data_IF_477029857585
#
_entry.id   IF_477029857585
#
_cell.length_a   1.000
_cell.length_b   1.000
_cell.length_c   1.000
_cell.angle_alpha   90.00
_cell.angle_beta   90.00
_cell.angle_gamma   90.00
#
_symmetry.space_group_name_H-M   'P 1'
#
loop_
_entity.id
_entity.type
_entity.pdbx_description
1 polymer ?
#
# COMPACT_ATOMS: atom_id res chain seq x y z
N UNK A 1 -3.78 6.65 30.91
CA UNK A 1 -4.50 5.71 29.57
C UNK A 1 -6.33 6.23 29.85
N UNK A 2 -6.74 6.97 30.61
CA UNK A 2 -8.13 7.47 30.74
C UNK A 2 -8.15 8.59 29.63
N UNK A 3 -7.28 9.25 29.75
CA UNK A 3 -7.04 10.82 28.74
C UNK A 3 -6.85 10.43 27.20
N UNK A 4 -6.21 9.23 26.61
CA UNK A 4 -5.80 9.08 25.71
C UNK A 4 -7.09 8.20 25.08
N UNK A 5 -8.12 7.79 25.23
CA UNK A 5 -9.52 7.30 24.77
C UNK A 5 -10.43 8.29 24.58
N UNK A 6 -10.33 9.38 25.09
CA UNK A 6 -11.43 11.12 24.12
C UNK A 6 -9.97 10.93 22.93
N UNK A 7 -8.57 11.01 22.82
CA UNK A 7 -7.78 11.09 21.87
C UNK A 7 -8.65 10.61 20.56
N UNK A 8 -8.60 9.04 20.86
CA UNK A 8 -8.73 7.93 19.98
C UNK A 8 -10.74 8.38 19.48
N UNK A 9 -11.38 8.83 20.15
CA UNK A 9 -12.50 9.74 19.73
C UNK A 9 -12.42 10.85 19.15
N UNK A 10 -11.55 11.79 19.57
CA UNK A 10 -11.66 12.70 18.33
C UNK A 10 -10.85 12.59 16.92
N UNK A 11 -10.02 11.67 16.74
CA UNK A 11 -9.12 10.74 15.97
C UNK A 11 -10.56 10.59 14.95
N UNK A 12 -11.59 9.21 15.77
CA UNK A 12 -12.48 8.72 14.83
C UNK A 12 -13.49 10.01 14.39
N UNK A 13 -13.49 11.05 15.33
CA UNK A 13 -14.72 12.45 14.91
C UNK A 13 -14.08 13.29 13.62
N UNK A 14 -12.53 13.40 13.87
CA UNK A 14 -11.95 14.53 12.90
C UNK A 14 -11.79 13.46 11.61
N UNK A 15 -12.15 12.19 10.91
CA UNK A 15 -11.90 11.43 10.07
C UNK A 15 -13.00 11.66 9.55
N UNK A 16 -14.43 11.35 10.48
CA UNK A 16 -15.84 11.78 10.00
C UNK A 16 -15.98 13.05 9.30
N UNK A 17 -16.07 13.59 9.92
CA UNK A 17 -15.37 15.36 9.46
C UNK A 17 -14.95 15.61 8.05
N UNK A 18 -13.72 14.83 7.77
CA UNK A 18 -12.52 14.96 6.53
C UNK A 18 -13.70 14.45 5.78
N UNK A 19 -13.83 12.90 5.69
CA UNK A 19 -14.99 12.40 4.92
C UNK A 19 -16.13 13.28 4.51
N UNK A 20 -17.00 13.68 5.45
CA UNK A 20 -18.24 14.72 5.28
C UNK A 20 -17.81 16.07 4.62
N UNK A 21 -16.73 16.51 4.10
CA UNK A 21 -16.35 17.48 3.24
C UNK A 21 -15.41 16.73 2.39
N UNK A 22 -15.28 15.98 2.47
CA UNK A 22 -14.70 15.01 0.89
C UNK A 22 -15.88 14.60 0.21
N UNK A 23 -16.71 14.04 0.54
CA UNK A 23 -18.69 13.77 0.16
C UNK A 23 -19.28 15.05 -0.33
N UNK A 24 -19.43 16.00 0.65
CA UNK A 24 -19.61 17.14 0.55
C UNK A 24 -19.22 18.17 -0.89
N UNK A 25 -17.88 17.96 -0.84
CA UNK A 25 -17.38 18.17 -2.17
C UNK A 25 -17.83 17.35 -3.22
N UNK A 26 -18.23 16.79 -3.18
CA UNK A 26 -18.16 15.00 -4.67
C UNK A 26 -19.90 16.21 -4.88
N UNK A 27 -20.62 16.32 -3.59
CA UNK A 27 -21.74 16.26 -4.10
C UNK A 27 -22.24 17.83 -4.67
N UNK A 28 -21.19 18.63 -4.13
CA UNK A 28 -21.54 19.97 -5.14
C UNK A 28 -20.89 20.29 -5.81
N UNK A 29 -20.06 19.16 -6.49
CA UNK A 29 -18.80 19.42 -7.47
C UNK A 29 -17.88 20.59 -7.74
N UNK A 30 -17.42 20.44 -6.22
CA UNK A 30 -16.41 21.47 -5.35
C UNK A 30 -15.26 21.26 -6.49
N UNK A 31 -14.69 21.97 -7.03
CA UNK A 31 -13.69 21.72 -8.30
C UNK A 31 -12.41 21.34 -7.42
N UNK A 32 -11.99 22.43 -6.58
CA UNK A 32 -10.32 21.91 -5.37
C UNK A 32 -10.90 20.60 -4.60
N UNK A 33 -11.83 20.49 -4.45
CA UNK A 33 -12.23 19.45 -3.50
C UNK A 33 -11.98 18.05 -4.22
N UNK A 34 -12.42 18.23 -5.55
CA UNK A 34 -12.60 17.25 -6.50
C UNK A 34 -10.96 17.02 -6.91
N UNK A 35 -10.29 18.13 -7.38
CA UNK A 35 -8.90 17.91 -7.59
C UNK A 35 -7.94 17.37 -6.57
N UNK A 36 -8.16 17.33 -5.56
CA UNK A 36 -7.29 16.60 -4.28
C UNK A 36 -8.33 15.69 -3.40
N UNK A 37 -9.07 15.32 -4.24
CA UNK A 37 -10.27 13.96 -3.33
C UNK A 37 -9.44 12.77 -2.49
N UNK A 38 -8.07 12.77 -3.14
CA UNK A 38 -7.43 11.56 -2.80
C UNK A 38 -7.35 11.44 -1.19
N UNK A 39 -6.97 13.02 -1.35
CA UNK A 39 -6.37 12.78 0.18
C UNK A 39 -7.22 12.75 1.45
N UNK A 40 -9.01 13.86 0.64
CA UNK A 40 -9.75 13.42 1.84
C UNK A 40 -10.64 11.66 1.75
N UNK A 41 -10.31 11.04 0.79
CA UNK A 41 -10.37 9.68 1.04
C UNK A 41 -9.70 9.02 1.96
N UNK A 42 -8.52 9.51 1.71
CA UNK A 42 -7.14 8.18 2.65
C UNK A 42 -6.89 8.45 4.05
N UNK A 43 -6.32 10.10 3.95
CA UNK A 43 -5.97 10.63 5.26
C UNK A 43 -7.44 10.44 6.63
N UNK A 44 -8.22 10.45 6.04
CA UNK A 44 -9.38 10.47 7.13
C UNK A 44 -9.35 8.73 7.25
N UNK A 45 -9.90 8.13 6.42
CA UNK A 45 -9.41 6.41 6.31
C UNK A 45 -8.46 6.23 7.42
N UNK A 46 -7.14 6.47 7.53
CA UNK A 46 -5.98 5.83 8.35
C UNK A 46 -6.23 6.55 9.83
N UNK A 47 -6.53 8.10 9.61
CA UNK A 47 -6.43 8.25 11.16
C UNK A 47 -7.99 7.38 12.08
N UNK A 48 -8.86 7.44 11.40
CA UNK A 48 -10.23 6.71 11.71
C UNK A 48 -9.72 5.22 12.16
N UNK A 49 -9.44 4.28 11.46
CA UNK A 49 -8.85 3.45 11.34
C UNK A 49 -7.62 2.77 12.74
N UNK A 50 -7.10 3.98 12.77
CA UNK A 50 -5.72 3.87 14.11
C UNK A 50 -6.80 4.36 15.16
N UNK A 51 -7.60 5.16 15.58
CA UNK A 51 -8.58 5.55 16.21
C UNK A 51 -9.82 4.66 16.81
N UNK A 52 -10.01 3.84 15.81
CA UNK A 52 -10.87 2.89 16.21
C UNK A 52 -10.00 1.49 16.90
N UNK A 53 -8.75 1.26 16.55
CA UNK A 53 -7.88 0.19 16.50
C UNK A 53 -7.30 0.42 18.32
N UNK A 54 -7.11 1.79 18.12
CA UNK A 54 -6.98 2.25 19.79
C UNK A 54 -7.69 2.09 20.59
N UNK A 55 -9.32 1.91 19.99
CA UNK A 55 -10.45 1.53 21.37
C UNK A 55 -10.69 0.08 21.46
N UNK A 56 -10.29 -0.93 20.51
CA UNK A 56 -10.20 -2.34 20.42
C UNK A 56 -9.27 -2.69 21.20
N UNK A 57 -7.76 -2.58 21.06
CA UNK A 57 -6.75 -2.97 21.37
C UNK A 57 -5.68 -1.94 22.27
N UNK A 58 -5.96 -0.91 22.40
CA UNK A 58 -5.52 0.01 23.62
C UNK A 58 -4.06 0.49 22.92
N UNK A 59 -3.73 0.50 21.51
CA UNK A 59 -2.62 0.34 20.87
C UNK A 59 -2.79 1.37 19.74
N UNK A 60 -1.82 2.28 19.10
CA UNK A 60 -2.59 3.50 18.23
C UNK A 60 -0.76 3.65 17.92
N UNK A 61 -0.89 3.77 16.33
CA UNK A 61 0.13 4.15 15.13
C UNK A 61 0.89 5.80 15.52
N UNK A 62 -0.18 6.16 15.70
CA UNK A 62 -0.18 7.82 15.19
C UNK A 62 0.08 8.66 17.26
N UNK A 63 -0.37 8.02 18.19
CA UNK A 63 -0.37 8.25 19.68
C UNK A 63 0.11 7.46 20.43
N UNK A 64 0.29 6.17 20.06
CA UNK A 64 2.06 5.25 21.15
C UNK A 64 2.86 5.16 20.42
N UNK A 65 3.05 5.06 18.82
CA UNK A 65 4.01 4.62 17.98
C UNK A 65 4.49 5.43 17.05
N UNK A 66 4.78 7.23 17.35
CA UNK A 66 4.53 8.30 16.20
C UNK A 66 5.73 7.92 15.33
N UNK A 67 6.62 7.64 16.12
CA UNK A 67 8.00 7.35 15.15
C UNK A 67 8.15 6.03 14.02
N UNK A 68 7.50 4.79 14.55
CA UNK A 68 7.29 3.64 13.61
C UNK A 68 6.03 4.28 12.59
N UNK A 69 4.91 5.07 12.58
CA UNK A 69 4.12 5.61 12.42
C UNK A 69 4.37 6.29 10.92
N UNK A 70 5.30 7.15 11.51
CA UNK A 70 6.47 8.44 10.38
C UNK A 70 6.94 7.56 9.65
N UNK A 71 7.95 6.11 10.12
CA UNK A 71 8.47 6.01 9.42
C UNK A 71 7.93 4.38 8.14
N UNK A 72 6.69 4.00 8.58
CA UNK A 72 6.16 3.66 8.02
C UNK A 72 5.37 4.22 6.23
N UNK A 73 5.19 5.92 6.91
CA UNK A 73 4.77 6.65 5.79
C UNK A 73 5.64 6.69 4.80
N UNK A 74 7.02 7.06 5.01
CA UNK A 74 7.96 7.70 4.41
C UNK A 74 8.49 6.00 3.82
N UNK A 75 8.48 4.79 4.44
CA UNK A 75 8.78 3.64 3.43
C UNK A 75 7.54 3.45 2.71
N UNK A 76 6.40 3.95 3.25
CA UNK A 76 5.39 3.45 1.91
C UNK A 76 5.52 4.08 0.54
N UNK A 77 5.80 5.59 0.62
CA UNK A 77 6.61 6.11 -0.38
C UNK A 77 7.03 5.40 -1.67
N UNK A 78 7.94 4.78 -1.25
CA UNK A 78 9.38 4.07 -1.68
C UNK A 78 8.72 2.61 -2.43
N UNK A 79 7.81 2.25 -1.36
CA UNK A 79 7.22 1.06 -2.05
C UNK A 79 6.44 1.16 -3.67
N UNK A 80 5.81 1.82 -3.18
CA UNK A 80 5.04 2.54 -4.62
C UNK A 80 5.28 2.85 -5.56
N UNK A 81 6.55 3.23 -5.01
CA UNK A 81 7.79 3.83 -6.51
C UNK A 81 8.17 3.05 -6.87
N UNK A 82 8.38 1.72 -6.40
CA UNK A 82 8.83 0.44 -6.63
C UNK A 82 7.59 -0.35 -7.80
N UNK A 83 6.26 -0.12 -7.50
CA UNK A 83 5.19 -0.34 -8.40
C UNK A 83 5.26 0.83 -9.85
N UNK A 84 5.44 2.21 -9.14
CA UNK A 84 5.87 3.22 -10.62
C UNK A 84 6.58 2.19 -11.52
N UNK A 85 7.99 2.43 -11.08
CA UNK A 85 9.17 1.58 -11.62
C UNK A 85 8.75 0.34 -12.52
N UNK A 86 7.82 -0.55 -12.41
CA UNK A 86 7.22 -1.38 -12.87
C UNK A 86 6.31 -0.86 -13.75
N UNK A 87 5.82 -0.14 -12.88
CA UNK A 87 4.04 0.39 -14.24
C UNK A 87 4.99 1.45 -15.58
N UNK A 88 6.48 1.79 -15.47
CA UNK A 88 6.87 2.31 -16.41
C UNK A 88 6.91 1.82 -17.73
N UNK A 89 7.32 0.39 -17.50
CA UNK A 89 7.62 -1.03 -18.11
C UNK A 89 6.72 -1.52 -18.87
N UNK A 90 5.38 -1.58 -17.88
CA UNK A 90 4.24 -2.36 -18.15
C UNK A 90 2.93 -1.26 -18.66
N UNK A 91 3.21 -0.25 -18.23
CA UNK A 91 2.05 0.65 -18.82
C UNK A 91 0.37 0.58 -18.33
N UNK A 92 0.41 0.10 -17.28
CA UNK A 92 -0.95 -0.66 -17.03
C UNK A 92 -1.84 0.43 -16.32
N UNK A 93 -1.25 1.41 -15.80
CA UNK A 93 -2.26 2.73 -15.25
C UNK A 93 -1.24 4.22 -15.87
N UNK A 94 -1.91 5.09 -16.03
CA UNK A 94 -1.65 6.27 -16.06
C UNK A 94 -2.39 7.43 -14.93
N UNK A 95 -1.85 9.05 -15.09
CA UNK A 95 -1.93 9.80 -14.06
C UNK A 95 -2.82 11.05 -15.32
N UNK A 96 -4.10 11.47 -14.90
CA UNK A 96 -4.58 12.63 -15.70
C UNK A 96 -5.12 13.65 -14.59
N UNK A 97 -5.23 14.88 -15.07
CA UNK A 97 -5.81 15.82 -14.71
C UNK A 97 -4.63 16.48 -13.33
N UNK A 98 -3.22 15.92 -13.24
CA UNK A 98 -2.33 16.69 -12.40
C UNK A 98 -2.04 18.26 -12.27
N UNK A 99 -1.86 18.96 -10.78
CA UNK A 99 -1.04 19.91 -11.02
C UNK A 99 0.10 20.29 -12.17
N UNK A 100 -0.17 21.47 -12.79
CA UNK A 100 1.36 22.00 -13.76
C UNK A 100 2.25 22.24 -12.67
N UNK A 101 2.40 22.77 -11.73
CA UNK A 101 2.88 23.00 -10.81
C UNK A 101 4.41 22.11 -10.08
N UNK A 102 5.36 21.60 -10.38
CA UNK A 102 6.41 20.48 -10.30
C UNK A 102 6.36 20.21 -9.48
N UNK A 103 6.90 21.26 -8.26
CA UNK A 103 6.65 20.76 -6.96
C UNK A 103 5.79 20.64 -5.92
N UNK A 104 4.30 21.04 -6.17
CA UNK A 104 3.17 20.83 -5.93
C UNK A 104 2.80 19.64 -6.21
N UNK A 105 3.13 19.33 -7.24
CA UNK A 105 2.86 17.79 -8.02
C UNK A 105 3.67 16.78 -7.42
N UNK A 106 5.02 16.77 -6.96
CA UNK A 106 5.85 16.22 -6.36
C UNK A 106 5.61 15.68 -4.65
N UNK A 107 4.87 16.90 -4.22
CA UNK A 107 4.74 16.97 -2.51
C UNK A 107 3.83 16.12 -2.82
N UNK A 108 2.72 16.23 -3.43
CA UNK A 108 1.34 15.80 -3.48
C UNK A 108 1.77 14.19 -3.48
N UNK A 109 2.69 13.81 -4.85
CA UNK A 109 2.95 11.90 -4.80
C UNK A 109 3.77 11.66 -3.26
N UNK A 110 4.54 12.49 -2.38
CA UNK A 110 4.71 11.97 -1.66
C UNK A 110 3.53 11.61 -0.27
N UNK A 111 3.08 12.75 -0.34
CA UNK A 111 2.16 12.43 0.58
C UNK A 111 0.92 11.26 -0.04
N UNK A 112 0.64 11.71 -0.97
CA UNK A 112 -0.32 10.28 -1.85
C UNK A 112 -0.04 9.08 -1.67
N UNK A 113 1.15 8.98 -2.00
CA UNK A 113 2.31 7.34 -2.05
C UNK A 113 2.30 7.28 -0.83
N UNK A 114 2.61 7.58 0.52
CA UNK A 114 2.41 7.57 2.34
C UNK A 114 1.63 7.03 2.47
N UNK A 115 0.16 6.89 1.91
CA UNK A 115 -0.95 6.26 2.67
C UNK A 115 -0.97 5.09 1.80
N UNK A 116 -0.41 4.24 1.63
CA UNK A 116 -0.76 2.67 1.02
C UNK A 116 -0.74 1.99 1.69
N UNK A 117 0.60 1.71 2.55
CA UNK A 117 0.77 0.89 3.60
C UNK A 117 0.38 1.11 4.70
N UNK A 118 0.09 2.29 5.64
CA UNK A 118 -0.63 2.46 6.85
C UNK A 118 -2.30 2.11 6.10
N UNK A 119 -2.99 2.31 5.09
CA UNK A 119 -4.18 2.20 4.27
C UNK A 119 -3.84 0.69 4.52
N UNK A 120 -3.29 -0.36 3.95
CA UNK A 120 -3.76 -1.66 4.03
C UNK A 120 -3.65 -2.52 5.41
N UNK A 121 -2.01 -2.07 6.46
CA UNK A 121 -2.08 -2.92 7.34
C UNK A 121 -2.73 -2.57 8.59
N UNK A 122 -3.45 -0.71 8.70
CA UNK A 122 -4.24 -0.97 9.51
C UNK A 122 -5.67 -1.42 9.39
N UNK A 123 -6.15 -1.15 7.98
CA UNK A 123 -7.23 -2.24 7.84
C UNK A 123 -7.09 -3.97 8.22
N UNK A 124 -6.27 -4.42 7.78
CA UNK A 124 -5.91 -5.51 8.14
C UNK A 124 -6.01 -5.56 9.69
N UNK A 125 -5.03 -4.97 10.42
CA UNK A 125 -5.40 -4.78 11.85
C UNK A 125 -6.35 -4.57 12.49
N UNK A 126 -7.11 -4.11 12.08
CA UNK A 126 -8.65 -3.31 12.74
C UNK A 126 -9.57 -4.46 12.41
N UNK A 127 -9.84 -5.11 11.16
CA UNK A 127 -10.19 -6.59 11.40
C UNK A 127 -9.58 -7.73 12.46
N UNK A 128 -8.65 -8.09 12.79
CA UNK A 128 -8.08 -8.71 13.59
C UNK A 128 -8.67 -8.21 14.91
N UNK A 129 -8.66 -6.87 15.06
CA UNK A 129 -9.29 -6.60 16.56
C UNK A 129 -10.60 -6.71 16.88
N UNK A 130 -11.23 -6.62 15.92
CA UNK A 130 -12.70 -6.69 15.32
C UNK A 130 -13.09 -8.35 15.98
N UNK A 131 -12.05 -9.35 15.77
CA UNK A 131 -11.80 -10.81 16.13
C UNK A 131 -12.46 -11.73 14.75
N UNK A 132 -12.16 -10.63 13.71
CA UNK A 132 -12.14 -11.89 12.09
C UNK A 132 -11.34 -12.70 12.20
N UNK A 133 -12.02 -14.03 11.57
CA UNK A 133 -11.07 -15.03 11.34
C UNK A 133 -10.37 -15.95 12.77
N UNK A 134 -11.20 -15.61 14.00
CA UNK A 134 -10.30 -15.72 15.25
C UNK A 134 -9.74 -17.01 15.32
N UNK A 135 -10.56 -18.13 14.82
CA UNK A 135 -10.39 -19.27 15.19
C UNK A 135 -10.04 -20.18 13.76
N UNK A 136 -9.75 -19.73 12.96
CA UNK A 136 -9.11 -20.16 11.80
C UNK A 136 -8.09 -20.30 12.12
N UNK A 137 -7.60 -21.55 12.29
CA UNK A 137 -6.01 -22.63 12.68
C UNK A 137 -6.55 -23.37 11.66
N UNK A 138 -4.65 -23.80 11.09
CA UNK A 138 -4.53 -24.68 10.10
C UNK A 138 -3.33 -25.79 11.45
N UNK A 139 -3.47 -26.99 10.57
CA UNK A 139 -2.38 -28.00 11.53
C UNK A 139 -0.94 -27.26 10.67
N UNK A 140 0.56 -27.20 11.87
CA UNK A 140 1.61 -26.60 11.06
C UNK A 140 1.97 -28.06 10.15
N UNK A 141 3.13 -27.36 9.38
CA UNK A 141 3.85 -28.27 8.74
C UNK A 141 5.11 -27.93 7.98
N UNK A 142 5.95 -28.94 8.10
CA UNK A 142 7.40 -28.57 7.97
C UNK A 142 7.63 -27.75 6.09
N UNK A 143 7.78 -26.53 5.86
CA UNK A 143 8.26 -26.24 4.45
C UNK A 143 9.27 -26.82 4.15
N UNK A 144 10.50 -27.00 4.76
CA UNK A 144 11.53 -27.57 4.43
C UNK A 144 12.42 -26.41 3.97
N UNK A 145 13.75 -26.23 3.27
CA UNK A 145 14.01 -25.48 2.40
C UNK A 145 13.59 -24.54 1.12
N UNK A 146 12.03 -23.97 1.61
CA UNK A 146 11.33 -22.97 0.95
C UNK A 146 11.40 -22.07 0.24
N UNK A 147 12.81 -21.43 0.89
CA UNK A 147 13.27 -19.93 0.34
C UNK A 147 14.01 -20.22 -1.01
N UNK A 148 14.56 -21.00 -1.83
CA UNK A 148 14.95 -20.90 -3.02
C UNK A 148 14.33 -21.30 -3.87
N UNK A 149 12.96 -21.90 -3.64
CA UNK A 149 12.07 -22.37 -4.70
C UNK A 149 10.96 -20.84 -4.23
N UNK A 150 10.89 -19.91 -3.89
CA UNK A 150 10.25 -18.77 -3.44
C UNK A 150 11.36 -17.99 -3.80
N UNK A 151 12.15 -17.82 -3.90
CA UNK A 151 13.17 -17.06 -4.88
C UNK A 151 13.24 -17.20 -6.48
N UNK A 152 12.86 -18.54 -6.49
CA UNK A 152 12.66 -18.61 -8.30
C UNK A 152 11.26 -18.07 -8.70
N UNK A 153 10.26 -18.72 -8.27
CA UNK A 153 8.31 -18.41 -8.55
C UNK A 153 8.85 -16.69 -8.11
N UNK A 154 9.27 -15.80 -7.20
CA UNK A 154 8.99 -14.02 -7.07
C UNK A 154 9.96 -13.86 -8.52
N UNK A 155 11.47 -14.58 -8.77
CA UNK A 155 12.20 -13.77 -9.63
C UNK A 155 10.92 -14.12 -11.12
N UNK A 156 10.62 -15.47 -11.43
CA UNK A 156 9.66 -16.02 -12.17
C UNK A 156 8.53 -14.96 -12.83
N UNK A 157 7.88 -14.36 -11.49
CA UNK A 157 6.34 -13.88 -11.53
C UNK A 157 6.60 -12.14 -11.91
N UNK A 158 8.35 -11.39 -11.43
CA UNK A 158 8.66 -10.45 -11.82
C UNK A 158 8.91 -10.10 -13.03
N UNK A 159 9.30 -11.13 -14.02
CA UNK A 159 10.25 -11.80 -14.94
C UNK A 159 9.24 -11.32 -16.10
N UNK A 160 8.31 -12.58 -16.04
CA UNK A 160 7.23 -12.93 -17.24
C UNK A 160 6.47 -11.63 -17.38
N UNK A 161 6.28 -10.73 -16.42
CA UNK A 161 5.38 -9.39 -16.66
C UNK A 161 6.37 -8.69 -17.78
N UNK A 162 7.90 -8.47 -17.86
CA UNK A 162 8.30 -7.45 -18.64
C UNK A 162 8.72 -8.41 -19.86
N UNK A 163 8.58 -9.72 -19.79
CA UNK A 163 8.90 -10.34 -21.22
C UNK A 163 7.52 -10.65 -22.30
N UNK A 164 6.42 -10.60 -21.59
CA UNK A 164 5.25 -10.35 -21.99
C UNK A 164 4.05 -10.13 -21.17
N UNK A 165 4.09 -8.84 -21.23
CA UNK A 165 3.46 -7.34 -20.13
C UNK A 165 1.85 -7.83 -20.97
N UNK A 166 1.41 -7.86 -22.39
CA UNK A 166 -0.04 -8.11 -22.70
C UNK A 166 -0.64 -8.96 -21.86
N UNK A 167 0.06 -10.35 -21.19
CA UNK A 167 -0.81 -11.66 -20.40
C UNK A 167 -0.37 -11.49 -19.03
N UNK A 168 1.01 -11.76 -19.19
CA UNK A 168 2.00 -12.02 -17.34
C UNK A 168 1.55 -10.65 -16.57
N UNK A 169 1.10 -9.59 -16.69
CA UNK A 169 1.24 -7.97 -16.07
C UNK A 169 0.31 -8.64 -14.61
N UNK A 170 -0.57 -9.41 -14.68
CA UNK A 170 -1.24 -9.80 -13.14
C UNK A 170 -0.22 -10.63 -12.61
N UNK A 171 0.86 -10.72 -12.64
CA UNK A 171 1.89 -11.73 -12.01
C UNK A 171 2.38 -11.30 -11.16
N UNK A 172 2.75 -9.72 -11.54
CA UNK A 172 3.59 -8.61 -10.35
C UNK A 172 2.79 -8.41 -9.12
N UNK A 173 1.52 -8.52 -9.00
CA UNK A 173 1.02 -8.48 -8.02
C UNK A 173 1.22 -9.30 -6.45
N UNK A 174 2.25 -10.57 -6.93
CA UNK A 174 2.77 -11.58 -5.74
C UNK A 174 4.20 -11.99 -5.93
N UNK A 175 5.32 -10.98 -6.89
CA UNK A 175 5.93 -10.79 -6.81
C UNK A 175 7.54 -10.65 -6.04
N UNK A 176 6.80 -9.74 -4.94
CA UNK A 176 7.65 -8.84 -4.01
C UNK A 176 7.42 -9.61 -2.38
N UNK A 177 6.04 -10.56 -2.59
CA UNK A 177 5.93 -11.85 -1.50
C UNK A 177 6.87 -12.71 -1.45
N UNK A 178 7.15 -13.33 -3.28
CA UNK A 178 8.19 -14.08 -2.80
C UNK A 178 9.45 -14.01 -3.06
N UNK A 179 9.95 -12.81 -3.20
CA UNK A 179 11.22 -12.34 -3.71
C UNK A 179 11.66 -11.71 -2.27
N UNK A 180 10.42 -11.08 -1.40
CA UNK A 180 11.30 -10.46 -0.16
C UNK A 180 11.01 -11.43 1.04
N UNK A 181 9.95 -12.43 1.48
CA UNK A 181 9.81 -12.85 2.56
C UNK A 181 10.95 -14.13 2.79
N UNK A 182 11.25 -14.50 1.76
CA UNK A 182 12.97 -15.35 2.45
C UNK A 182 13.88 -14.41 3.27
N UNK A 183 13.97 -13.48 2.80
CA UNK A 183 15.01 -12.54 3.47
C UNK A 183 14.05 -12.06 4.76
N UNK A 184 12.79 -11.77 5.06
CA UNK A 184 12.60 -11.80 6.74
C UNK A 184 12.46 -12.57 7.07
N UNK A 185 12.83 -14.01 6.83
CA UNK A 185 13.05 -14.89 7.59
C UNK A 185 14.28 -14.90 8.06
N UNK A 186 15.17 -15.04 6.98
CA UNK A 186 16.79 -15.01 7.32
C UNK A 186 17.26 -13.50 7.67
N UNK A 187 16.86 -13.01 8.24
CA UNK A 187 16.92 -11.88 8.75
C UNK A 187 16.57 -12.06 10.20
N UNK A 188 15.77 -13.06 10.36
CA UNK A 188 15.54 -13.46 11.91
C UNK A 188 14.01 -11.97 11.88
N UNK A 189 13.13 -11.73 11.17
CA UNK A 189 12.16 -10.73 11.24
C UNK A 189 10.93 -11.56 10.99
N UNK A 190 9.90 -10.47 11.20
CA UNK A 190 8.04 -11.05 10.76
C UNK A 190 8.00 -12.16 9.35
N UNK A 191 8.33 -13.46 8.69
CA UNK A 191 7.84 -13.98 7.76
C UNK A 191 6.52 -14.56 7.88
N UNK A 192 6.15 -13.80 6.61
CA UNK A 192 4.62 -14.67 6.58
C UNK A 192 4.36 -16.05 5.93
N UNK A 193 5.17 -16.15 4.90
CA UNK A 193 5.04 -17.54 4.87
C UNK A 193 5.72 -18.38 6.42
N UNK A 194 6.69 -18.50 6.90
CA UNK A 194 6.95 -18.76 8.34
C UNK A 194 5.56 -19.43 9.02
N UNK A 195 4.75 -17.82 9.36
CA UNK A 195 3.39 -18.08 9.92
C UNK A 195 2.59 -18.81 9.45
N UNK A 196 2.61 -18.73 7.79
CA UNK A 196 1.47 -19.71 7.42
C UNK A 196 1.84 -21.37 7.82
N UNK A 197 3.57 -21.63 7.84
CA UNK A 197 3.75 -22.83 7.89
C UNK A 197 3.26 -23.49 9.12
N UNK A 198 3.28 -22.54 10.47
CA UNK A 198 3.29 -22.60 11.60
C UNK A 198 1.79 -22.56 11.72
N UNK A 199 0.88 -22.76 11.00
CA UNK A 199 -0.63 -23.18 10.96
C UNK A 199 -1.28 -21.61 11.32
N UNK A 200 -0.68 -20.32 11.44
CA UNK A 200 -1.30 -19.28 11.61
C UNK A 200 -2.21 -18.94 10.15
N UNK A 201 -3.34 -18.47 10.42
CA UNK A 201 -4.24 -18.62 8.96
C UNK A 201 -4.78 -17.02 9.26
N UNK A 202 -5.09 -16.57 10.09
CA UNK A 202 -5.67 -15.62 10.14
C UNK A 202 -5.27 -14.55 9.71
N UNK A 203 -3.56 -13.43 10.23
CA UNK A 203 -3.59 -12.27 9.48
C UNK A 203 -3.18 -12.25 8.00
N UNK A 204 -2.60 -13.57 7.45
CA UNK A 204 -2.72 -13.62 5.75
C UNK A 204 -4.72 -13.41 5.29
N UNK A 205 -5.79 -14.08 6.10
CA UNK A 205 -6.97 -13.68 5.51
C UNK A 205 -7.38 -12.29 5.76
N UNK A 206 -6.84 -11.56 7.15
CA UNK A 206 -7.25 -9.98 7.21
C UNK A 206 -6.43 -9.15 6.57
N UNK A 207 -5.15 -9.58 5.52
CA UNK A 207 -4.37 -8.86 5.14
C UNK A 207 -5.28 -9.29 3.51
N UNK A 208 -5.15 -10.13 2.93
CA UNK A 208 -6.28 -10.36 1.69
C UNK A 208 -7.74 -9.57 1.90
N UNK A 209 -8.13 -9.94 2.96
CA UNK A 209 -9.71 -8.91 3.05
C UNK A 209 -8.98 -7.44 2.90
N UNK A 210 -8.21 -7.29 3.51
CA UNK A 210 -8.03 -5.44 3.66
C UNK A 210 -7.73 -5.08 2.62
N UNK A 211 -7.10 -6.03 1.63
CA UNK A 211 -6.01 -5.65 -0.06
C UNK A 211 -7.31 -5.43 -0.75
N UNK A 212 -8.74 -6.45 -0.13
CA UNK A 212 -10.17 -6.17 -1.42
C UNK A 212 -10.39 -4.48 -1.05
N UNK A 213 -10.71 -4.55 0.56
CA UNK A 213 -11.51 -3.88 1.11
C UNK A 213 -10.85 -2.22 0.70
N UNK A 214 -9.64 -2.25 0.71
CA UNK A 214 -8.74 -0.76 0.46
C UNK A 214 -9.15 -0.41 -0.98
N UNK A 215 -8.98 -1.52 -2.34
CA UNK A 215 -9.01 -1.90 -3.70
C UNK A 215 -10.41 -1.33 -4.08
N UNK A 216 -11.50 -1.47 -3.32
CA UNK A 216 -12.95 -1.64 -3.31
C UNK A 216 -12.65 0.35 -2.94
N UNK A 217 -11.93 0.45 -1.72
CA UNK A 217 -12.31 2.34 -1.02
C UNK A 217 -11.59 3.16 -2.20
N UNK A 218 -10.28 2.41 -2.82
CA UNK A 218 -9.82 2.92 -3.99
C UNK A 218 -9.87 3.35 -5.06
N UNK A 219 -10.83 2.56 -5.50
CA UNK A 219 -11.98 2.79 -6.93
C UNK A 219 -12.92 3.27 -6.62
N UNK A 220 -14.14 3.25 -6.01
CA UNK A 220 -15.17 4.44 -5.04
C UNK A 220 -14.94 5.76 -5.34
N UNK A 221 -13.37 6.22 -4.57
CA UNK A 221 -13.39 7.48 -4.48
C UNK A 221 -12.53 8.27 -5.96
N UNK A 222 -11.85 7.25 -6.15
CA UNK A 222 -11.46 7.62 -7.94
C UNK A 222 -12.04 7.82 -8.96
N UNK A 223 -13.11 7.31 -9.19
CA UNK A 223 -14.09 7.58 -9.98
C UNK A 223 -14.53 8.89 -9.57
N UNK A 224 -14.62 9.85 -8.65
CA UNK A 224 -15.38 10.84 -8.37
C UNK A 224 -13.95 12.17 -8.25
N UNK A 225 -12.89 12.17 -8.34
CA UNK A 225 -11.64 12.43 -8.78
C UNK A 225 -11.39 13.45 -10.15
N UNK A 226 -11.15 14.66 -10.00
CA UNK A 226 -10.77 14.97 -11.23
C UNK A 226 -9.39 14.70 -11.29
N UNK A 227 -8.15 14.60 -10.49
CA UNK A 227 -6.83 14.10 -10.45
C UNK A 227 -7.36 12.46 -10.06
N UNK A 228 -6.96 11.66 -11.25
CA UNK A 228 -7.35 10.49 -10.55
C UNK A 228 -6.33 9.61 -11.15
N UNK A 229 -5.81 8.41 -11.20
CA UNK A 229 -5.68 7.53 -12.04
C UNK A 229 -6.31 6.54 -13.14
N UNK A 230 -5.71 6.14 -14.56
CA UNK A 230 -6.80 5.48 -15.58
C UNK A 230 -5.95 4.47 -15.90
N UNK A 231 -6.72 3.52 -15.64
CA UNK A 231 -6.26 1.65 -16.33
C UNK A 231 -6.29 1.39 -18.11
N UNK A 232 -5.42 1.56 -18.37
CA UNK A 232 -4.77 0.95 -19.28
C UNK A 232 -3.91 -0.35 -19.65
N UNK A 233 -5.04 -1.31 -19.39
CA UNK A 233 -4.60 -2.60 -19.79
C UNK A 233 -4.66 -3.09 -21.29
N UNK A 234 -3.86 -4.05 -21.37
CA UNK A 234 -3.57 -4.64 -22.79
C UNK A 234 -4.74 -5.45 -23.13
N UNK A 235 -5.34 -6.26 -21.93
CA UNK A 235 -7.22 -7.17 -22.26
C UNK A 235 -6.95 -6.87 -21.07
N UNK A 236 -8.84 -7.74 -20.76
CA UNK A 236 -9.73 -7.19 -19.87
C UNK A 236 -10.47 -6.00 -19.56
N UNK A 237 -10.70 -5.26 -20.80
CA UNK A 237 -11.34 -3.97 -20.33
C UNK A 237 -12.75 -3.87 -20.36
N UNK A 238 -12.98 -5.42 -19.51
CA UNK A 238 -14.65 -5.01 -19.62
C UNK A 238 -15.04 -5.29 -18.81
N UNK A 239 -16.69 -5.46 -18.19
CA UNK A 239 -17.27 -5.34 -16.63
C UNK A 239 -16.97 -4.16 -15.95
N UNK A 240 -16.40 -3.34 -16.31
CA UNK A 240 -15.75 -1.91 -15.23
C UNK A 240 -16.60 -1.45 -14.32
N UNK A 241 -16.16 -1.85 -12.97
CA UNK A 241 -16.94 -1.34 -11.80
C UNK A 241 -15.79 -0.16 -11.06
N UNK A 242 -16.74 1.20 -11.45
CA UNK A 242 -15.49 2.27 -11.48
C UNK A 242 -14.62 2.10 -12.47
N UNK A 243 -13.07 2.38 -12.55
CA UNK A 243 -12.37 2.53 -13.64
C UNK A 243 -11.26 1.19 -13.90
N UNK A 244 -11.58 0.24 -12.70
CA UNK A 244 -11.21 -0.85 -12.64
C UNK A 244 -12.10 -2.03 -13.43
N UNK A 245 -11.97 -2.95 -14.04
CA UNK A 245 -11.97 -3.93 -14.86
C UNK A 245 -12.75 -5.00 -13.51
N UNK A 246 -13.66 -5.79 -13.48
CA UNK A 246 -13.61 -6.78 -11.96
C UNK A 246 -12.70 -7.82 -11.90
N UNK A 247 -11.91 -7.92 -13.01
CA UNK A 247 -10.73 -8.87 -12.61
C UNK A 247 -9.90 -8.72 -12.03
N UNK A 248 -9.78 -7.13 -12.00
CA UNK A 248 -8.36 -6.31 -11.84
C UNK A 248 -8.94 -6.38 -10.20
N UNK A 249 -9.93 -6.02 -9.46
CA UNK A 249 -9.70 -6.32 -8.06
C UNK A 249 -9.17 -7.18 -7.38
N UNK A 250 -9.30 -8.72 -7.81
CA UNK A 250 -8.13 -10.14 -7.71
C UNK A 250 -6.39 -9.44 -7.37
N UNK A 251 -6.42 -8.54 -8.20
CA UNK A 251 -4.91 -8.33 -7.72
C UNK A 251 -5.12 -7.41 -6.29
N UNK A 252 -5.90 -6.82 -6.13
CA UNK A 252 -5.83 -6.25 -4.57
C UNK A 252 -5.32 -6.97 -3.37
N UNK A 253 -6.30 -8.16 -3.49
CA UNK A 253 -5.58 -9.25 -2.19
C UNK A 253 -4.29 -9.65 -1.82
N UNK A 254 -3.57 -10.05 -2.81
CA UNK A 254 -2.47 -10.46 -3.02
C UNK A 254 -1.68 -9.46 -2.63
N UNK A 255 -1.74 -8.72 -3.42
CA UNK A 255 -0.73 -7.08 -3.30
C UNK A 255 -1.07 -6.74 -1.98
N UNK A 256 -2.15 -6.96 -0.81
CA UNK A 256 -1.81 -6.76 0.51
C UNK A 256 -0.79 -7.37 1.06
N UNK A 257 -0.54 -8.54 0.73
CA UNK A 257 0.64 -9.63 1.41
C UNK A 257 1.57 -8.96 0.91
N UNK A 258 1.98 -8.67 -0.37
CA UNK A 258 3.37 -8.02 -0.89
C UNK A 258 3.72 -6.83 0.11
N UNK A 259 3.30 -5.49 0.39
CA UNK A 259 2.72 -4.71 1.22
C UNK A 259 2.71 -5.18 2.56
N UNK A 260 2.42 -6.07 3.16
CA UNK A 260 2.89 -6.79 4.68
C UNK A 260 4.93 -7.03 4.27
N UNK A 261 4.65 -8.05 3.64
CA UNK A 261 6.14 -8.61 3.46
C UNK A 261 7.26 -7.48 3.28
N UNK A 262 7.07 -6.77 2.20
CA UNK A 262 7.83 -5.56 2.22
C UNK A 262 7.83 -4.70 3.11
N UNK A 263 7.10 -4.51 3.91
CA UNK A 263 6.97 -3.31 5.22
C UNK A 263 8.15 -4.56 6.20
N UNK A 264 7.89 -5.53 6.55
CA UNK A 264 8.63 -6.78 7.60
C UNK A 264 9.63 -6.37 6.83
N UNK A 265 10.14 -6.71 5.54
CA UNK A 265 11.27 -6.69 5.12
C UNK A 265 12.32 -5.46 5.71
N UNK A 266 11.64 -4.57 5.29
CA UNK A 266 12.26 -2.83 5.40
C UNK A 266 12.73 -2.61 7.14
N UNK A 267 11.80 -3.23 7.95
CA UNK A 267 12.15 -3.24 9.50
C UNK A 267 12.93 -4.28 9.52
N UNK A 268 12.95 -5.62 9.13
CA UNK A 268 14.33 -6.05 9.68
C UNK A 268 15.13 -5.54 9.25
N UNK A 269 15.52 -5.23 8.01
CA UNK A 269 16.76 -4.59 7.06
C UNK A 269 17.05 -3.26 8.36
N UNK A 270 16.20 -2.38 8.64
CA UNK A 270 16.48 -1.19 9.32
C UNK A 270 17.60 -1.72 10.72
N UNK A 271 16.56 -2.86 11.45
CA UNK A 271 16.56 -3.50 12.37
C UNK A 271 18.20 -4.75 12.64
N UNK A 272 18.69 -4.86 11.58
CA UNK A 272 19.33 -5.93 11.37
C UNK A 272 21.04 -5.50 10.57
N UNK A 273 20.65 -5.16 9.33
CA UNK A 273 21.61 -4.60 8.42
C UNK A 273 22.23 -3.07 8.51
N UNK A 274 20.69 -2.25 8.69
CA UNK A 274 21.34 -0.45 8.76
C UNK A 274 21.76 -0.02 10.30
N UNK A 275 22.93 -0.91 11.14
CA UNK A 275 22.85 -0.85 12.23
C UNK A 275 23.62 0.90 12.65
N UNK A 276 24.09 0.70 11.44
CA UNK A 276 25.05 2.09 11.97
C UNK A 276 24.52 3.77 11.45
N UNK A 277 24.81 4.51 12.18
CA UNK A 277 24.10 6.18 11.86
C UNK A 277 24.93 6.00 10.45
N UNK A 278 25.59 5.70 9.87
CA UNK A 278 26.20 5.82 8.42
C UNK A 278 25.68 5.04 7.86
N UNK A 279 25.12 3.68 7.84
CA UNK A 279 24.61 2.49 7.23
C UNK A 279 22.74 3.58 6.72
N UNK A 280 22.02 3.98 7.62
CA UNK A 280 21.34 4.63 7.67
C UNK A 280 21.11 6.08 7.00
N UNK A 281 22.39 7.04 6.89
CA UNK A 281 22.01 7.85 6.19
C UNK A 281 22.31 7.94 4.77
N UNK A 282 23.52 6.87 4.35
CA UNK A 282 23.59 6.75 2.82
C UNK A 282 22.21 5.96 2.42
N UNK A 283 21.54 4.48 3.04
CA UNK A 283 19.99 4.67 2.90
C UNK A 283 19.45 5.49 2.54
N UNK A 284 19.18 6.58 3.36
CA UNK A 284 17.97 7.61 3.25
C UNK A 284 18.36 8.67 1.92
N UNK A 285 19.53 8.57 1.39
CA UNK A 285 20.31 9.24 0.59
C UNK A 285 19.90 8.41 -0.54
N UNK A 286 20.08 7.65 -0.75
CA UNK A 286 19.97 6.59 -1.83
C UNK A 286 18.03 6.28 -1.79
N UNK A 287 17.38 6.41 -0.94
CA UNK A 287 15.84 6.03 -1.17
C UNK A 287 15.39 7.86 -1.73
N UNK A 288 16.33 8.60 -1.32
CA UNK A 288 15.77 9.95 -1.59
C UNK A 288 15.71 10.36 -3.21
N UNK A 289 16.92 9.83 -3.86
CA UNK A 289 17.83 9.79 -4.89
C UNK A 289 16.90 9.26 -5.83
N UNK A 290 16.58 7.94 -4.99
CA UNK A 290 15.25 7.09 -5.96
C UNK A 290 14.36 7.80 -6.46
N UNK A 291 13.67 8.47 -5.24
CA UNK A 291 12.64 9.18 -5.47
C UNK A 291 12.26 10.37 -6.41
N UNK A 292 13.46 11.15 -6.73
CA UNK A 292 13.36 12.46 -7.42
C UNK A 292 13.76 11.75 -8.82
N UNK A 293 14.33 10.50 -8.64
CA UNK A 293 14.75 9.94 -10.29
C UNK A 293 13.32 9.66 -10.56
N UNK A 294 12.23 8.78 -9.99
CA UNK A 294 11.23 8.23 -10.20
C UNK A 294 10.32 9.81 -10.35
N UNK A 295 9.92 10.52 -9.94
CA UNK A 295 9.25 11.42 -9.32
C UNK A 295 9.42 12.70 -10.96
N UNK A 296 10.54 12.23 -11.88
CA UNK A 296 10.93 12.52 -12.86
C UNK A 296 10.45 11.62 -14.62
N UNK A 297 10.46 10.38 -14.20
CA UNK A 297 10.06 9.68 -14.83
C UNK A 297 8.90 9.25 -14.97
N UNK A 298 8.10 9.65 -13.60
CA UNK A 298 6.83 9.88 -13.90
C UNK A 298 6.09 10.47 -14.84
N UNK A 299 6.47 11.97 -14.07
CA UNK A 299 6.13 12.83 -15.69
C UNK A 299 6.37 12.95 -16.87
N UNK A 300 7.54 12.06 -17.23
CA UNK A 300 7.60 12.07 -18.30
C UNK A 300 6.27 10.94 -18.88
N UNK A 301 6.25 9.64 -18.33
CA UNK A 301 6.02 8.57 -19.04
C UNK A 301 4.63 8.31 -18.29
N UNK A 302 4.36 8.18 -16.93
CA UNK A 302 3.22 8.04 -16.29
C UNK A 302 1.93 8.90 -16.44
N UNK A 303 2.55 10.26 -16.30
CA UNK A 303 1.12 11.81 -16.27
C UNK A 303 1.37 11.74 -17.87
N UNK A 304 -0.08 11.26 -18.64
CA UNK A 304 -0.67 11.83 -19.16
C UNK A 304 -1.00 13.05 -19.44
N UNK A 305 -1.38 13.99 -18.88
CA UNK A 305 -1.36 14.99 -19.01
C UNK A 305 -0.57 16.16 -19.58
N UNK A 306 0.91 15.37 -19.47
CA UNK A 306 1.94 16.13 -19.96
C UNK A 306 2.65 15.34 -21.06
N UNK A 307 1.93 14.75 -21.33
CA UNK A 307 2.80 13.99 -23.12
C UNK A 307 1.60 14.42 -23.57
N UNK A 308 2.85 15.39 -24.94
CA UNK A 308 2.14 15.99 -25.53
C UNK A 308 2.20 14.57 -26.81
#
# INVERSE_FOLDING_TARGET
MRNLRYLANLEIALALAGWAVGLWGVVRGEKIILQYLYFFAWYPLIAGLDGVLFRLRGQSWLLTQPRQFLQMLFWSVTVWLIFEALNLALKNWGYVAMTPMGWVRWAGYVVAFATVLPGVLLTAQVLEAMGAWRNLKARPFNPGNWQPVSLLVGVALLILPLLFPRYAFPLIWGAFFFLLDPFCWLLGGDSLMARFAAGERREHVCLLAAGLICGLWWEAWNWFAISKWVYTLPVLNCWKVFEMPLPGFLGFPPFALEAAVMYNFLTALEARVLTTPKRRRYSYVLQLAFWIMMFRAMDAWTVISFQK
#
